data_IF_507440974828
#
_entry.id   IF_507440974828
#
_cell.length_a   1.000
_cell.length_b   1.000
_cell.length_c   1.000
_cell.angle_alpha   90.00
_cell.angle_beta   90.00
_cell.angle_gamma   90.00
#
_symmetry.space_group_name_H-M   'P 1'
#
loop_
_entity.id
_entity.type
_entity.pdbx_description
1 polymer ?
#
# COMPACT_ATOMS: atom_id res chain seq x y z
N UNK A 1 12.07 -21.69 3.08
CA UNK A 1 11.80 -21.05 4.18
C UNK A 1 11.65 -19.57 4.28
N UNK A 2 12.86 -18.66 3.63
CA UNK A 2 12.77 -17.38 3.69
C UNK A 2 11.46 -16.72 3.34
N UNK A 3 10.80 -17.06 2.82
CA UNK A 3 9.05 -16.43 2.10
C UNK A 3 8.68 -16.71 3.09
N UNK A 4 8.09 -17.64 3.74
CA UNK A 4 7.14 -17.96 4.73
C UNK A 4 7.90 -17.15 5.77
N UNK A 5 8.98 -16.92 6.26
CA UNK A 5 9.46 -15.66 7.41
C UNK A 5 9.21 -14.12 7.09
N UNK A 6 9.26 -13.69 5.97
CA UNK A 6 8.81 -12.97 5.21
C UNK A 6 7.44 -12.21 5.64
N UNK A 7 6.05 -13.21 5.21
CA UNK A 7 5.13 -13.52 5.26
C UNK A 7 4.82 -13.68 6.51
N UNK A 8 5.22 -13.98 7.66
CA UNK A 8 4.98 -13.90 9.01
C UNK A 8 5.14 -12.52 9.75
N UNK A 9 5.40 -11.31 8.93
CA UNK A 9 5.34 -10.16 9.89
C UNK A 9 4.29 -9.13 9.11
N UNK A 10 3.32 -9.45 8.15
CA UNK A 10 2.51 -8.86 7.51
C UNK A 10 1.20 -8.67 8.78
N UNK A 11 1.67 -7.12 8.66
CA UNK A 11 0.13 -7.14 9.61
C UNK A 11 -0.96 -6.13 8.45
N UNK A 12 -1.70 -7.05 8.21
CA UNK A 12 -2.89 -6.33 7.73
C UNK A 12 -3.57 -4.91 7.77
N UNK A 13 -3.99 -4.28 6.57
CA UNK A 13 -3.96 -2.99 6.80
C UNK A 13 -5.31 -2.73 5.96
N UNK A 14 -5.75 -1.33 5.01
CA UNK A 14 -7.08 -1.64 4.75
C UNK A 14 -6.75 -1.21 3.18
N UNK A 15 -5.57 -1.44 2.99
CA UNK A 15 -5.15 -1.66 1.04
C UNK A 15 -3.75 -2.65 0.82
N UNK A 16 -3.57 -3.11 1.99
CA UNK A 16 -2.23 -3.91 2.14
C UNK A 16 -1.93 -4.42 3.31
N UNK A 17 -0.26 -4.21 3.10
CA UNK A 17 0.11 -5.19 4.55
C UNK A 17 1.58 -4.00 4.99
N UNK A 18 1.36 -4.12 6.08
CA UNK A 18 2.50 -3.22 6.44
C UNK A 18 4.02 -4.62 6.61
N UNK A 19 5.06 -4.27 5.95
CA UNK A 19 6.29 -5.42 5.93
C UNK A 19 7.35 -4.35 7.26
N UNK A 20 6.84 -3.84 8.28
CA UNK A 20 7.71 -3.29 8.97
C UNK A 20 8.56 -4.21 9.35
N UNK A 21 9.72 -3.93 10.00
CA UNK A 21 10.75 -5.75 10.78
C UNK A 21 10.15 -4.95 12.09
N UNK A 22 9.89 -6.70 12.64
CA UNK A 22 10.04 -6.87 14.15
C UNK A 22 11.15 -5.86 14.92
N UNK A 23 10.08 -5.21 16.35
CA UNK A 23 11.42 -4.62 16.87
C UNK A 23 11.74 -3.11 16.72
N UNK A 24 11.01 -2.73 15.22
CA UNK A 24 10.84 -1.33 15.08
C UNK A 24 9.55 -0.75 15.11
N UNK A 25 9.74 0.51 16.11
CA UNK A 25 8.39 1.36 16.73
C UNK A 25 7.82 1.56 15.63
N UNK A 26 6.02 1.92 15.01
CA UNK A 26 5.23 3.03 14.26
C UNK A 26 5.55 4.07 14.89
N UNK A 27 6.35 5.25 13.81
CA UNK A 27 6.04 6.34 14.23
C UNK A 27 5.83 7.09 12.64
N UNK A 28 5.33 6.82 12.07
CA UNK A 28 4.83 6.52 10.52
C UNK A 28 3.04 7.57 10.90
N UNK A 29 3.54 8.79 10.56
CA UNK A 29 2.43 9.85 11.12
C UNK A 29 1.02 10.07 9.91
N UNK A 30 1.50 9.47 8.81
CA UNK A 30 0.79 9.57 7.76
C UNK A 30 0.06 8.38 7.26
N UNK A 31 -0.98 8.68 5.98
CA UNK A 31 -1.47 7.39 5.64
C UNK A 31 -0.44 6.22 5.02
N UNK A 32 -0.73 4.96 5.55
CA UNK A 32 0.34 3.85 5.25
C UNK A 32 0.62 3.85 4.01
N UNK A 33 0.15 4.21 3.15
CA UNK A 33 0.09 4.15 1.49
C UNK A 33 1.29 4.62 0.94
N UNK A 34 1.96 5.84 1.87
CA UNK A 34 2.87 6.39 1.31
C UNK A 34 4.10 6.04 2.42
N UNK A 35 4.04 5.30 2.88
CA UNK A 35 5.20 4.49 3.99
C UNK A 35 6.39 3.24 3.11
N UNK A 36 7.51 3.51 3.48
CA UNK A 36 8.67 2.76 2.94
C UNK A 36 8.29 1.41 3.06
N UNK A 37 7.78 0.42 3.93
CA UNK A 37 7.30 -0.69 4.48
C UNK A 37 5.87 -0.91 4.05
N UNK A 38 5.15 -0.30 3.56
CA UNK A 38 3.53 -0.44 2.73
C UNK A 38 4.09 -1.55 1.68
N UNK A 39 3.49 -2.43 1.79
CA UNK A 39 3.12 -3.64 0.31
C UNK A 39 2.03 -3.83 -0.16
N UNK A 40 1.43 -3.74 -1.23
CA UNK A 40 -0.38 -4.17 -1.52
C UNK A 40 0.03 -5.44 -2.47
N UNK A 41 -0.80 -5.76 -3.02
CA UNK A 41 -0.80 -6.93 -3.91
C UNK A 41 -2.14 -6.39 -4.67
N UNK A 42 -2.28 -7.56 -5.70
CA UNK A 42 -3.39 -7.59 -6.93
C UNK A 42 -4.90 -7.61 -6.11
N UNK A 43 -5.00 -8.71 -5.07
CA UNK A 43 -6.19 -8.29 -4.56
C UNK A 43 -6.66 -7.04 -4.07
N UNK A 44 -5.90 -6.03 -3.73
CA UNK A 44 -6.04 -4.79 -3.25
C UNK A 44 -6.54 -3.81 -4.82
N UNK A 45 -6.63 -4.27 -5.59
CA UNK A 45 -6.64 -3.47 -6.89
C UNK A 45 -7.77 -2.62 -7.29
N UNK A 46 -9.12 -3.07 -6.94
CA UNK A 46 -10.59 -2.63 -7.17
C UNK A 46 -10.64 -1.49 -5.80
N UNK A 47 -10.01 -1.71 -4.44
CA UNK A 47 -10.22 -1.02 -3.54
C UNK A 47 -9.15 0.73 -3.93
N UNK A 48 -7.92 0.45 -4.22
CA UNK A 48 -7.01 1.22 -4.58
C UNK A 48 -7.33 1.99 -5.81
N UNK A 49 -8.07 1.44 -6.66
CA UNK A 49 -8.87 2.36 -8.03
C UNK A 49 -10.16 2.68 -7.44
N UNK A 50 -10.96 2.62 -6.75
CA UNK A 50 -11.91 2.86 -6.07
C UNK A 50 -11.94 4.46 -5.26
N UNK A 51 -10.40 4.26 -4.51
CA UNK A 51 -9.88 5.22 -3.85
C UNK A 51 -9.12 6.18 -4.44
N UNK A 52 -8.93 6.20 -5.51
CA UNK A 52 -7.79 6.86 -6.66
C UNK A 52 -8.78 7.79 -7.13
N UNK A 53 -9.85 7.35 -7.76
CA UNK A 53 -11.04 7.77 -8.21
C UNK A 53 -12.09 8.70 -7.58
N UNK A 54 -12.43 8.34 -6.18
CA UNK A 54 -13.19 9.00 -4.97
C UNK A 54 -11.83 10.42 -4.74
N UNK A 55 -10.37 10.37 -4.65
CA UNK A 55 -9.79 11.45 -4.48
C UNK A 55 -9.51 12.41 -5.54
N UNK A 56 -10.42 12.03 -6.65
CA UNK A 56 -9.33 12.59 -8.24
C UNK A 56 -11.32 13.44 -8.42
N UNK A 57 -12.21 12.88 -7.84
CA UNK A 57 -13.56 13.45 -7.68
C UNK A 57 -13.84 14.45 -6.69
N UNK A 58 -13.10 14.08 -5.47
CA UNK A 58 -12.92 15.70 -4.60
C UNK A 58 -11.72 16.45 -4.45
N UNK A 59 -10.77 16.36 -5.76
CA UNK A 59 -10.05 16.90 -6.10
C UNK A 59 -8.55 16.98 -5.14
N UNK A 60 -8.55 15.96 -4.46
CA UNK A 60 -7.46 15.54 -3.66
C UNK A 60 -6.47 15.00 -4.04
N UNK A 61 -5.33 16.03 -4.86
CA UNK A 61 -4.57 15.93 -5.78
C UNK A 61 -3.16 15.16 -4.94
N UNK A 62 -2.84 15.46 -4.13
CA UNK A 62 -1.96 14.53 -3.05
C UNK A 62 -2.47 13.01 -2.88
N UNK A 63 -3.69 12.80 -2.07
CA UNK A 63 -4.09 11.58 -2.34
C UNK A 63 -4.42 10.74 -3.64
N UNK A 64 -4.67 11.52 -4.56
CA UNK A 64 -4.99 10.87 -5.71
C UNK A 64 -3.10 10.27 -6.45
N UNK A 65 -2.00 11.08 -6.41
CA UNK A 65 -0.61 10.57 -6.50
C UNK A 65 -0.41 9.67 -6.14
N UNK A 66 -1.00 9.13 -4.37
CA UNK A 66 -0.22 8.42 -3.73
C UNK A 66 -0.82 6.96 -4.85
N UNK A 67 -2.18 7.05 -4.93
CA UNK A 67 -3.00 6.01 -5.29
C UNK A 67 -2.20 5.42 -6.98
N UNK A 68 -2.16 6.49 -7.73
CA UNK A 68 -1.41 6.20 -8.91
C UNK A 68 -0.29 5.85 -8.49
N UNK A 69 0.44 5.94 -8.28
CA UNK A 69 1.91 5.37 -7.76
C UNK A 69 1.53 4.41 -7.11
N UNK A 70 0.66 3.36 -6.46
CA UNK A 70 0.47 2.43 -6.19
C UNK A 70 0.04 1.29 -7.31
N UNK A 71 -1.03 1.90 -7.77
CA UNK A 71 -1.51 1.00 -9.30
C UNK A 71 -0.66 0.94 -10.53
N UNK A 72 0.32 1.90 -10.93
CA UNK A 72 1.52 1.53 -11.31
C UNK A 72 2.24 0.76 -11.23
N UNK A 73 3.03 0.66 -10.08
CA UNK A 73 3.67 -0.69 -9.44
C UNK A 73 2.97 -2.16 -9.30
N UNK A 74 1.69 -2.06 -9.13
CA UNK A 74 1.13 -3.06 -9.43
C UNK A 74 1.06 -3.86 -10.49
N UNK A 75 0.75 -3.01 -11.64
CA UNK A 75 1.02 -3.32 -13.20
C UNK A 75 1.90 -3.73 -13.82
N UNK A 76 3.45 -3.21 -13.25
CA UNK A 76 4.80 -3.73 -13.24
C UNK A 76 4.83 -4.67 -12.74
N UNK A 77 4.12 -5.50 -11.73
CA UNK A 77 4.66 -6.62 -10.82
C UNK A 77 4.08 -7.59 -11.77
N UNK A 78 2.42 -7.81 -11.98
CA UNK A 78 2.26 -8.21 -12.97
C UNK A 78 2.69 -8.38 -14.03
N UNK A 79 3.55 -8.09 -14.83
CA UNK A 79 4.25 -8.37 -15.77
C UNK A 79 5.32 -9.44 -16.25
#
# INVERSE_FOLDING_TARGET
MRKLRSEMHRRMLGNGYCARPVGLDCHFESICESCTFFQTTIEFRPTLQSQRDDAAEKGQLGRQKIFDGLLTRLDQSAS
#
